data_IF_733283115656
#
_entry.id   IF_733283115656
#
_cell.length_a   1.000
_cell.length_b   1.000
_cell.length_c   1.000
_cell.angle_alpha   90.00
_cell.angle_beta   90.00
_cell.angle_gamma   90.00
#
_symmetry.space_group_name_H-M   'P 1'
#
loop_
_entity.id
_entity.type
_entity.pdbx_description
1 polymer ?
#
# COMPACT_ATOMS: atom_id res chain seq x y z
N UNK A 1 43.53 -27.50 -55.70
CA UNK A 1 42.46 -27.02 -54.91
C UNK A 1 41.52 -27.23 -54.15
N UNK A 2 42.07 -27.79 -53.27
CA UNK A 2 41.74 -27.59 -51.93
C UNK A 2 42.60 -27.19 -50.44
N UNK A 3 42.96 -26.32 -50.62
CA UNK A 3 43.40 -25.38 -49.74
C UNK A 3 42.50 -24.01 -49.18
N UNK A 4 41.75 -23.31 -50.17
CA UNK A 4 40.92 -22.26 -50.25
C UNK A 4 39.70 -22.28 -49.77
N UNK A 5 38.90 -24.08 -49.44
CA UNK A 5 37.85 -23.84 -48.98
C UNK A 5 37.94 -24.14 -47.32
N UNK A 6 39.05 -24.86 -46.37
CA UNK A 6 39.12 -24.80 -45.30
C UNK A 6 39.21 -23.15 -44.40
N UNK A 7 40.39 -22.37 -45.07
CA UNK A 7 40.16 -21.28 -44.38
C UNK A 7 39.05 -19.82 -44.29
N UNK A 8 38.19 -20.64 -45.38
CA UNK A 8 36.45 -19.85 -45.87
C UNK A 8 35.74 -20.00 -44.20
N UNK A 9 35.65 -21.57 -44.04
CA UNK A 9 35.27 -22.12 -42.86
C UNK A 9 35.28 -22.06 -41.43
N UNK A 10 36.65 -22.11 -41.48
CA UNK A 10 37.18 -21.23 -40.16
C UNK A 10 37.23 -20.22 -39.79
N UNK A 11 37.08 -18.90 -41.23
CA UNK A 11 36.44 -17.40 -40.71
C UNK A 11 35.13 -17.51 -40.27
N UNK A 12 34.45 -18.23 -41.10
CA UNK A 12 32.98 -18.50 -40.89
C UNK A 12 33.01 -18.60 -39.38
N UNK A 13 32.90 -19.97 -38.89
CA UNK A 13 32.78 -20.28 -37.77
C UNK A 13 33.54 -19.66 -36.56
N UNK A 14 34.55 -18.12 -36.80
CA UNK A 14 35.04 -17.50 -36.15
C UNK A 14 34.03 -16.27 -35.94
N UNK A 15 33.52 -15.86 -37.21
CA UNK A 15 32.54 -15.09 -36.92
C UNK A 15 30.93 -15.14 -36.20
N UNK A 16 30.62 -16.99 -36.08
CA UNK A 16 29.93 -17.24 -35.48
C UNK A 16 29.87 -17.03 -33.60
N UNK A 17 31.37 -17.44 -33.42
CA UNK A 17 31.85 -17.64 -32.43
C UNK A 17 31.81 -16.05 -31.64
N UNK A 18 32.45 -14.94 -32.35
CA UNK A 18 32.33 -13.59 -32.10
C UNK A 18 31.15 -13.43 -31.89
N UNK A 19 29.65 -13.21 -32.36
CA UNK A 19 28.34 -13.19 -32.06
C UNK A 19 27.97 -13.51 -31.37
N UNK A 20 28.18 -14.61 -30.70
CA UNK A 20 27.75 -15.82 -29.68
C UNK A 20 28.33 -14.92 -28.53
N UNK A 21 29.97 -14.53 -28.72
CA UNK A 21 30.72 -14.65 -27.13
C UNK A 21 29.97 -12.92 -26.95
N UNK A 22 29.85 -12.08 -28.38
CA UNK A 22 29.39 -10.67 -27.69
C UNK A 22 28.05 -10.70 -27.12
N UNK A 23 27.12 -11.56 -27.69
CA UNK A 23 25.64 -11.75 -27.80
C UNK A 23 25.49 -11.85 -26.03
N UNK A 24 26.71 -13.23 -25.88
CA UNK A 24 26.68 -13.18 -24.10
C UNK A 24 27.09 -12.43 -23.35
N UNK A 25 27.88 -11.88 -23.59
CA UNK A 25 28.78 -10.41 -23.44
C UNK A 25 27.62 -9.20 -23.04
N UNK A 26 26.96 -8.50 -24.25
CA UNK A 26 25.52 -8.04 -24.35
C UNK A 26 24.67 -8.82 -22.97
N UNK A 27 24.66 -9.65 -23.30
CA UNK A 27 23.91 -10.12 -21.92
C UNK A 27 23.90 -10.05 -20.15
N UNK A 28 25.62 -10.05 -20.49
CA UNK A 28 25.64 -9.86 -18.79
C UNK A 28 26.05 -8.50 -18.84
N UNK A 29 26.49 -8.16 -19.73
CA UNK A 29 26.77 -6.51 -19.23
C UNK A 29 25.14 -5.89 -19.03
N UNK A 30 24.39 -6.40 -19.38
CA UNK A 30 22.65 -5.86 -19.30
C UNK A 30 22.32 -6.37 -17.95
N UNK A 31 22.64 -7.42 -17.80
CA UNK A 31 22.54 -7.59 -16.45
C UNK A 31 22.53 -6.92 -15.46
N UNK A 32 24.40 -6.86 -15.08
CA UNK A 32 25.09 -6.11 -14.74
C UNK A 32 24.71 -4.59 -14.07
N UNK A 33 24.10 -3.79 -15.20
CA UNK A 33 24.01 -2.33 -15.21
C UNK A 33 22.66 -2.59 -14.60
N UNK A 34 22.02 -3.58 -14.77
CA UNK A 34 20.16 -3.66 -14.17
C UNK A 34 20.70 -4.30 -12.73
N UNK A 35 21.67 -4.95 -12.28
CA UNK A 35 21.72 -4.94 -10.42
C UNK A 35 22.46 -3.43 -10.14
N UNK A 36 23.32 -2.57 -10.88
CA UNK A 36 23.97 -1.52 -10.40
C UNK A 36 22.63 -0.90 -10.57
N UNK A 37 21.70 -0.32 -11.07
CA UNK A 37 20.30 0.18 -11.22
C UNK A 37 19.42 0.00 -10.20
N UNK A 38 19.35 -1.07 -9.81
CA UNK A 38 18.36 -1.66 -8.91
C UNK A 38 18.94 -0.74 -7.17
N UNK A 39 20.42 -1.79 -7.48
CA UNK A 39 21.54 -1.22 -5.83
C UNK A 39 21.33 0.65 -6.26
N UNK A 40 21.42 1.45 -7.24
CA UNK A 40 21.23 2.85 -7.02
C UNK A 40 20.05 3.42 -6.56
N UNK A 41 19.58 2.62 -7.09
CA UNK A 41 17.71 2.94 -6.88
C UNK A 41 17.42 2.59 -5.29
N UNK A 42 17.84 1.49 -4.65
CA UNK A 42 17.81 1.33 -3.25
C UNK A 42 18.41 1.75 -2.52
N UNK A 43 19.87 2.30 -2.11
CA UNK A 43 20.49 3.21 -2.10
C UNK A 43 20.16 4.72 -1.94
N UNK A 44 19.01 5.30 -3.19
CA UNK A 44 18.11 6.67 -2.34
C UNK A 44 19.16 7.54 -3.57
N UNK A 45 20.26 7.03 -3.91
CA UNK A 45 21.52 7.80 -4.72
C UNK A 45 21.09 8.05 -5.88
N UNK A 46 20.33 8.96 -6.43
CA UNK A 46 20.11 9.00 -7.83
C UNK A 46 20.06 10.81 -7.96
N UNK A 47 21.64 10.97 -7.94
CA UNK A 47 21.75 12.38 -8.37
C UNK A 47 21.76 12.25 -9.66
N UNK A 48 21.82 14.02 -10.05
CA UNK A 48 21.62 13.94 -11.24
C UNK A 48 23.21 13.59 -12.46
N UNK A 49 24.23 13.23 -12.02
CA UNK A 49 25.57 12.63 -12.45
C UNK A 49 25.28 11.24 -12.68
N UNK A 50 24.86 10.58 -12.21
CA UNK A 50 24.16 8.74 -11.86
C UNK A 50 23.25 8.54 -12.56
N UNK A 51 22.06 9.82 -12.94
CA UNK A 51 21.11 9.88 -14.36
C UNK A 51 21.51 9.97 -15.48
N UNK A 52 22.67 10.76 -15.94
CA UNK A 52 23.70 11.53 -17.11
C UNK A 52 24.43 10.03 -17.11
N UNK A 53 24.51 9.42 -16.24
CA UNK A 53 25.47 7.95 -16.58
C UNK A 53 24.70 6.64 -17.10
N UNK A 54 23.35 6.77 -16.43
CA UNK A 54 22.38 5.60 -16.47
C UNK A 54 21.83 5.81 -18.14
N UNK A 55 21.53 7.08 -18.32
CA UNK A 55 20.86 7.59 -19.73
C UNK A 55 21.91 7.25 -20.67
N UNK A 56 23.47 7.47 -20.84
CA UNK A 56 24.88 6.95 -21.71
C UNK A 56 24.64 5.65 -21.89
N UNK A 57 25.12 5.14 -20.74
CA UNK A 57 24.83 3.38 -20.49
C UNK A 57 23.73 2.81 -21.32
N UNK A 58 22.42 3.58 -21.16
CA UNK A 58 21.74 2.88 -22.08
C UNK A 58 21.16 3.17 -23.29
N UNK A 59 22.11 4.02 -23.81
CA UNK A 59 22.18 4.51 -25.01
C UNK A 59 23.55 3.58 -26.01
N UNK A 60 24.38 3.24 -24.93
CA UNK A 60 25.58 2.54 -25.54
C UNK A 60 24.88 1.19 -25.45
N UNK A 61 24.29 0.61 -24.90
CA UNK A 61 23.39 -1.14 -24.89
C UNK A 61 22.48 -0.61 -25.66
N UNK A 62 22.07 0.07 -26.57
CA UNK A 62 21.15 0.23 -27.90
C UNK A 62 19.98 -0.78 -27.36
N UNK A 63 19.77 -0.54 -25.85
CA UNK A 63 18.37 -1.21 -25.27
C UNK A 63 17.43 -0.52 -25.74
N UNK A 64 15.94 -1.84 -26.24
CA UNK A 64 14.80 -0.97 -26.56
C UNK A 64 13.83 -1.62 -25.50
N UNK A 65 12.21 -0.79 -25.41
CA UNK A 65 11.62 -0.74 -24.30
C UNK A 65 11.14 -2.26 -23.71
N UNK A 66 10.89 -3.46 -24.80
CA UNK A 66 11.04 -4.68 -24.56
C UNK A 66 11.61 -5.06 -23.49
N UNK A 67 13.11 -4.83 -24.05
CA UNK A 67 14.20 -5.28 -22.88
C UNK A 67 14.24 -5.05 -21.43
N UNK A 68 13.17 -4.05 -21.30
CA UNK A 68 13.63 -3.07 -20.21
C UNK A 68 12.28 -2.94 -19.08
N UNK A 69 11.28 -3.74 -19.79
CA UNK A 69 9.61 -4.00 -19.33
C UNK A 69 9.82 -4.73 -17.58
N UNK A 70 10.70 -5.64 -17.66
CA UNK A 70 10.84 -6.50 -16.78
C UNK A 70 11.69 -6.27 -15.08
N UNK A 71 13.02 -4.91 -15.65
CA UNK A 71 13.90 -4.61 -14.91
C UNK A 71 13.42 -2.96 -14.36
N UNK A 72 12.38 -2.45 -15.08
CA UNK A 72 12.31 -0.71 -14.79
C UNK A 72 11.12 -1.14 -13.56
N UNK A 73 9.73 -2.34 -14.02
CA UNK A 73 8.82 -2.46 -12.56
C UNK A 73 9.80 -3.38 -11.56
N UNK A 74 10.96 -3.70 -11.38
CA UNK A 74 11.64 -4.39 -10.67
C UNK A 74 12.25 -3.24 -9.76
N UNK A 75 13.30 -2.38 -10.62
CA UNK A 75 13.61 -1.61 -10.00
C UNK A 75 13.18 -0.11 -9.08
N UNK A 76 11.93 -0.26 -9.96
CA UNK A 76 10.72 0.89 -9.13
C UNK A 76 9.67 0.30 -7.55
N UNK A 77 10.06 -1.19 -7.66
CA UNK A 77 9.11 -1.91 -6.53
C UNK A 77 10.57 -2.14 -5.99
N UNK A 78 11.93 -2.26 -5.95
CA UNK A 78 12.83 -2.26 -4.80
C UNK A 78 12.73 -1.01 -4.54
N UNK A 79 13.07 0.19 -5.21
CA UNK A 79 12.86 1.97 -4.68
C UNK A 79 11.96 1.71 -3.89
N UNK A 80 10.59 1.52 -4.04
CA UNK A 80 9.65 1.40 -3.27
C UNK A 80 9.04 0.79 -1.99
N UNK A 81 10.27 -0.15 -2.20
CA UNK A 81 10.08 -1.11 -0.83
C UNK A 81 11.16 -0.26 0.24
N UNK A 82 12.12 0.18 -0.65
CA UNK A 82 12.99 0.84 0.61
C UNK A 82 12.59 2.07 0.86
N UNK A 83 11.88 3.05 0.06
CA UNK A 83 11.06 4.11 0.67
C UNK A 83 9.79 3.91 1.97
N UNK A 84 9.64 2.68 1.91
CA UNK A 84 9.10 1.87 3.48
C UNK A 84 9.25 1.67 4.21
N UNK A 85 10.75 1.23 4.36
CA UNK A 85 11.22 0.31 4.87
C UNK A 85 10.91 0.71 6.62
N UNK A 86 10.44 1.97 7.24
CA UNK A 86 10.17 2.85 8.32
C UNK A 86 8.73 2.70 8.58
N UNK A 87 8.07 2.32 7.49
CA UNK A 87 6.44 2.61 7.32
C UNK A 87 5.94 3.50 6.96
N UNK A 88 6.65 4.45 6.92
CA UNK A 88 6.21 5.66 6.42
C UNK A 88 6.75 6.45 4.94
N UNK A 89 6.06 6.99 3.88
CA UNK A 89 6.61 7.63 2.76
C UNK A 89 6.95 9.34 3.02
N UNK A 90 7.76 9.32 2.96
CA UNK A 90 8.20 11.19 3.59
C UNK A 90 8.44 11.87 1.81
N UNK A 91 8.58 12.63 2.00
CA UNK A 91 7.97 13.92 0.59
C UNK A 91 9.14 13.55 -0.15
N UNK A 92 10.35 13.35 0.69
CA UNK A 92 12.04 13.57 -0.21
C UNK A 92 11.53 12.00 -0.89
N UNK A 93 11.48 11.41 -0.69
CA UNK A 93 10.78 9.66 -0.68
C UNK A 93 10.20 9.40 -2.10
N UNK A 94 8.84 10.24 -1.59
CA UNK A 94 7.63 10.88 -2.96
C UNK A 94 8.57 11.31 -3.83
N UNK A 95 9.01 12.17 -3.64
CA UNK A 95 10.27 12.84 -4.80
C UNK A 95 10.98 12.29 -5.95
N UNK A 96 11.40 11.35 -4.75
CA UNK A 96 12.50 10.22 -5.46
C UNK A 96 12.14 9.22 -6.43
N UNK A 97 10.74 8.76 -5.77
CA UNK A 97 9.79 7.84 -6.82
C UNK A 97 9.56 8.58 -8.24
N UNK A 98 8.95 9.69 -7.91
CA UNK A 98 8.74 10.42 -9.09
C UNK A 98 10.15 10.28 -9.93
N UNK A 99 10.91 11.22 -9.35
CA UNK A 99 12.40 11.26 -10.70
C UNK A 99 12.47 10.20 -11.20
N UNK A 100 12.54 9.07 -10.61
CA UNK A 100 12.49 7.14 -10.73
C UNK A 100 11.95 7.40 -12.21
N UNK A 101 10.72 7.33 -11.70
CA UNK A 101 9.62 6.70 -12.96
C UNK A 101 9.59 7.62 -14.24
N UNK A 102 9.97 9.04 -14.41
CA UNK A 102 10.64 9.99 -15.16
C UNK A 102 11.75 9.62 -16.34
N UNK A 103 12.80 9.18 -14.87
CA UNK A 103 14.43 9.05 -15.91
C UNK A 103 13.81 7.51 -16.53
N UNK A 104 13.67 6.41 -16.00
CA UNK A 104 13.15 5.37 -16.66
C UNK A 104 12.16 4.95 -17.64
N UNK A 105 11.54 5.97 -17.63
CA UNK A 105 10.63 6.10 -19.11
C UNK A 105 9.20 5.43 -18.21
N UNK A 106 9.26 4.88 -17.40
CA UNK A 106 8.28 4.23 -17.24
C UNK A 106 6.87 3.92 -17.52
N UNK A 107 6.40 2.92 -18.05
CA UNK A 107 4.63 3.24 -18.57
C UNK A 107 4.27 2.84 -17.22
N UNK A 108 2.79 3.10 -16.76
CA UNK A 108 2.01 3.43 -15.90
C UNK A 108 1.37 2.21 -15.62
N UNK A 109 1.01 1.63 -16.97
CA UNK A 109 0.63 0.32 -17.03
C UNK A 109 1.77 -0.84 -16.35
N UNK A 110 3.22 -0.68 -16.64
CA UNK A 110 4.11 -1.57 -16.20
C UNK A 110 4.38 -1.50 -14.76
N UNK A 111 3.77 -0.72 -13.84
CA UNK A 111 3.66 -0.31 -12.44
C UNK A 111 2.40 0.16 -12.05
N UNK A 112 1.53 -0.59 -12.33
CA UNK A 112 0.13 -0.41 -11.98
C UNK A 112 -0.27 -0.47 -10.89
N UNK A 113 0.14 -1.92 -9.68
CA UNK A 113 0.24 -2.26 -8.59
C UNK A 113 0.92 -1.35 -7.92
N UNK A 114 2.83 -1.33 -8.00
CA UNK A 114 3.37 -0.52 -7.45
C UNK A 114 2.72 1.07 -7.09
N UNK A 115 2.17 1.57 -8.10
CA UNK A 115 1.74 2.63 -8.27
C UNK A 115 0.40 3.15 -6.92
N UNK A 116 -0.90 1.74 -7.45
CA UNK A 116 -1.71 1.92 -6.52
C UNK A 116 -1.09 1.57 -5.05
N UNK A 117 0.18 1.52 -4.81
CA UNK A 117 0.90 0.94 -3.11
C UNK A 117 1.39 2.29 -2.72
N UNK A 118 1.97 2.76 -3.77
CA UNK A 118 2.22 4.01 -3.84
C UNK A 118 1.48 5.52 -2.93
N UNK A 119 0.48 4.77 -3.88
CA UNK A 119 -0.56 6.55 -3.48
C UNK A 119 -1.38 5.98 -2.44
N UNK A 120 -1.44 4.79 -2.12
CA UNK A 120 -2.04 3.94 -0.43
C UNK A 120 -0.79 4.95 0.58
N UNK A 121 0.15 4.71 -0.17
CA UNK A 121 1.04 5.38 1.10
C UNK A 121 1.00 6.88 1.62
N UNK A 122 0.82 7.28 0.65
CA UNK A 122 0.84 8.60 0.37
C UNK A 122 -0.49 9.27 0.92
N UNK A 123 -2.02 8.73 1.00
CA UNK A 123 -2.77 8.41 1.79
C UNK A 123 -2.81 8.63 3.15
N UNK A 124 -1.68 7.62 3.75
CA UNK A 124 -1.75 7.31 5.12
C UNK A 124 -0.45 8.20 5.57
N UNK A 125 -0.08 8.33 4.55
CA UNK A 125 0.81 9.95 5.51
C UNK A 125 0.38 11.27 5.64
N UNK A 126 -0.47 11.40 4.54
CA UNK A 126 -1.24 12.62 4.76
C UNK A 126 -2.20 12.98 5.66
N UNK A 127 -3.00 12.01 5.83
CA UNK A 127 -3.72 11.36 7.21
C UNK A 127 -2.88 11.47 8.30
N UNK A 128 -1.95 11.47 8.42
CA UNK A 128 -0.42 11.97 9.89
C UNK A 128 -0.24 13.31 10.09
N UNK A 129 0.24 13.78 8.41
CA UNK A 129 0.24 15.08 8.73
C UNK A 129 -0.93 16.16 9.17
N UNK A 130 -2.35 15.27 8.88
CA UNK A 130 -3.05 16.58 9.73
C UNK A 130 -4.22 16.60 8.26
N UNK A 131 -3.73 15.94 6.83
CA UNK A 131 -4.60 16.14 6.08
C UNK A 131 -5.26 15.18 5.59
N UNK A 132 -6.47 14.89 5.84
CA UNK A 132 -7.17 13.08 5.87
C UNK A 132 -7.89 13.48 4.87
N UNK A 133 -7.98 12.80 3.64
CA UNK A 133 -8.92 12.82 2.97
C UNK A 133 -10.29 13.46 3.07
N UNK A 134 -11.42 13.94 2.12
CA UNK A 134 -12.67 14.56 2.46
C UNK A 134 -13.45 13.94 1.37
N UNK A 135 -14.35 13.35 1.72
CA UNK A 135 -15.25 12.08 0.80
C UNK A 135 -16.83 12.99 1.40
N UNK A 136 -17.90 12.56 -0.09
CA UNK A 136 -19.12 13.19 0.04
C UNK A 136 -19.40 11.68 0.13
N UNK A 137 -20.68 12.05 1.18
CA UNK A 137 -21.41 10.71 1.51
C UNK A 137 -23.25 11.15 1.80
N UNK A 138 -23.40 10.75 0.48
CA UNK A 138 -24.99 10.61 0.35
C UNK A 138 -25.60 10.33 0.79
N UNK A 139 -26.93 10.76 1.34
CA UNK A 139 -27.64 10.83 2.07
C UNK A 139 -27.37 10.08 3.45
N UNK A 140 -26.48 11.19 3.93
CA UNK A 140 -26.00 11.25 5.29
C UNK A 140 -26.05 13.27 5.65
N UNK A 141 -26.76 13.34 6.34
CA UNK A 141 -27.13 14.81 7.31
C UNK A 141 -25.47 15.37 8.06
N UNK A 142 -25.10 15.77 7.57
CA UNK A 142 -23.54 16.56 8.25
C UNK A 142 -24.41 17.90 8.83
N UNK A 143 -23.72 17.36 10.05
CA UNK A 143 -23.78 19.19 11.00
C UNK A 143 -23.42 20.09 10.34
N UNK A 144 -23.25 21.46 10.88
CA UNK A 144 -22.16 22.49 10.60
C UNK A 144 -20.89 22.34 11.17
N UNK A 145 -20.01 22.78 10.29
CA UNK A 145 -18.45 22.16 10.73
C UNK A 145 -18.17 20.39 10.73
N UNK A 146 -19.50 19.66 10.43
CA UNK A 146 -18.71 18.13 10.31
C UNK A 146 -18.26 18.06 8.60
N UNK A 147 -17.14 16.84 8.46
CA UNK A 147 -16.87 16.96 7.47
C UNK A 147 -16.53 15.50 7.48
N UNK A 148 -16.57 14.76 6.37
CA UNK A 148 -16.58 12.95 6.06
C UNK A 148 -15.65 12.67 6.12
N UNK A 149 -14.35 12.20 6.45
CA UNK A 149 -12.97 12.14 6.07
C UNK A 149 -13.32 10.40 4.88
N UNK A 150 -14.22 9.21 5.67
CA UNK A 150 -13.87 8.19 4.78
C UNK A 150 -15.51 7.37 5.09
N UNK A 151 -15.80 6.93 4.03
CA UNK A 151 -16.60 5.67 4.15
C UNK A 151 -16.51 4.38 3.48
N UNK A 152 -16.51 3.48 4.14
CA UNK A 152 -15.81 1.99 3.65
C UNK A 152 -17.11 1.05 4.18
N UNK A 153 -17.13 0.28 3.14
CA UNK A 153 -18.40 -0.92 2.71
C UNK A 153 -18.09 -1.84 4.01
N UNK A 154 -18.96 -2.00 4.76
CA UNK A 154 -18.84 -2.81 5.74
C UNK A 154 -20.06 -3.49 6.63
N UNK A 155 -20.36 -4.44 7.10
CA UNK A 155 -21.33 -5.18 7.79
C UNK A 155 -21.20 -5.43 9.26
N UNK A 156 -22.21 -4.82 10.34
CA UNK A 156 -22.68 -4.84 11.39
C UNK A 156 -22.85 -5.90 11.91
N UNK A 157 -21.63 -6.71 12.73
CA UNK A 157 -21.99 -8.38 13.23
C UNK A 157 -22.29 -7.75 14.75
N UNK A 158 -23.59 -8.87 15.18
CA UNK A 158 -23.49 -9.04 16.74
C UNK A 158 -23.55 -10.38 17.26
N UNK A 159 -23.29 -10.72 18.40
CA UNK A 159 -22.99 -12.03 18.99
C UNK A 159 -24.29 -12.56 19.11
N UNK A 160 -24.85 -13.42 18.69
CA UNK A 160 -25.77 -14.31 18.71
C UNK A 160 -25.78 -15.67 19.71
N UNK A 161 -26.51 -15.68 20.70
CA UNK A 161 -25.77 -16.90 21.61
C UNK A 161 -26.20 -18.17 21.14
N UNK A 162 -25.79 -18.89 20.55
CA UNK A 162 -25.98 -20.32 20.03
C UNK A 162 -25.02 -21.30 21.14
N UNK A 163 -25.72 -21.17 21.89
CA UNK A 163 -25.35 -22.50 23.23
C UNK A 163 -24.29 -21.54 24.05
N UNK A 164 -23.94 -21.69 25.30
CA UNK A 164 -22.61 -21.52 26.12
C UNK A 164 -21.72 -22.63 25.77
N UNK A 165 -21.18 -22.39 25.40
CA UNK A 165 -19.92 -23.32 25.06
C UNK A 165 -17.97 -22.25 24.84
N UNK A 166 -17.64 -21.90 26.34
CA UNK A 166 -17.21 -21.27 25.94
C UNK A 166 -15.21 -21.66 25.29
N UNK A 167 -15.21 -21.28 25.00
CA UNK A 167 -14.07 -21.77 23.90
C UNK A 167 -12.94 -20.23 23.66
N UNK A 168 -11.84 -19.80 24.53
CA UNK A 168 -11.14 -18.96 24.73
C UNK A 168 -9.78 -18.52 23.64
N UNK A 169 -9.75 -17.46 23.53
CA UNK A 169 -8.44 -16.99 23.18
C UNK A 169 -8.84 -16.04 21.60
N UNK A 170 -9.23 -14.87 21.34
CA UNK A 170 -8.93 -13.85 20.37
C UNK A 170 -8.10 -12.94 21.18
N UNK A 171 -7.06 -13.19 21.54
CA UNK A 171 -5.86 -11.80 21.57
C UNK A 171 -5.92 -10.85 20.58
N UNK A 172 -7.45 -10.09 20.64
CA UNK A 172 -7.46 -8.87 20.04
C UNK A 172 -6.08 -7.53 20.75
N UNK A 173 -5.33 -7.26 19.77
CA UNK A 173 -4.54 -6.68 20.60
C UNK A 173 -5.07 -4.54 20.89
N UNK A 174 -5.07 -4.55 22.08
CA UNK A 174 -6.15 -3.26 22.70
C UNK A 174 -4.93 -2.08 22.47
N UNK A 175 -5.25 -1.49 21.45
CA UNK A 175 -4.28 -0.18 21.64
C UNK A 175 -5.36 0.88 22.38
N UNK A 176 -4.60 1.33 23.43
CA UNK A 176 -5.32 2.34 24.01
C UNK A 176 -4.45 3.55 23.24
N UNK A 177 -5.35 4.09 22.13
CA UNK A 177 -5.12 5.92 21.90
C UNK A 177 -4.44 6.73 22.67
N UNK A 178 -3.24 6.22 23.07
CA UNK A 178 -2.76 7.73 24.08
C UNK A 178 -2.40 8.69 22.84
N UNK A 179 -2.87 9.92 23.22
CA UNK A 179 -2.51 11.27 22.58
C UNK A 179 -1.09 11.08 21.75
N UNK A 180 -0.74 10.92 20.27
CA UNK A 180 0.61 11.24 20.12
C UNK A 180 0.90 9.57 19.01
N UNK A 181 -0.19 8.87 19.19
CA UNK A 181 0.80 7.14 18.32
C UNK A 181 0.14 7.35 17.08
N UNK A 182 1.62 7.37 16.61
CA UNK A 182 1.93 6.98 15.01
C UNK A 182 1.00 5.64 15.14
N UNK A 183 0.15 5.65 13.83
CA UNK A 183 -0.56 4.89 12.83
C UNK A 183 1.15 3.59 12.37
N UNK A 184 1.46 2.57 12.92
CA UNK A 184 2.48 1.66 11.75
C UNK A 184 1.91 1.00 10.75
N UNK A 185 2.08 1.06 9.40
CA UNK A 185 1.60 0.00 8.64
C UNK A 185 2.18 -1.19 8.54
N UNK A 186 1.42 -1.94 8.56
CA UNK A 186 1.85 -3.80 8.51
C UNK A 186 2.22 -3.91 10.54
N UNK A 187 1.70 -3.41 11.08
CA UNK A 187 1.85 -4.63 12.38
C UNK A 187 0.85 -5.86 12.58
N UNK A 188 0.97 -6.56 12.42
CA UNK A 188 0.42 -7.92 12.87
C UNK A 188 -0.70 -7.84 13.51
N UNK A 189 -2.58 -7.95 13.25
CA UNK A 189 -3.29 -7.32 13.80
C UNK A 189 -4.17 -9.05 13.52
N UNK A 190 -5.28 -9.43 14.87
CA UNK A 190 -5.88 -10.41 14.49
C UNK A 190 -6.68 -10.39 13.33
N UNK A 191 -7.56 -11.37 12.89
CA UNK A 191 -8.88 -11.06 12.19
C UNK A 191 -9.89 -11.55 12.86
N UNK A 192 -11.34 -10.89 12.47
CA UNK A 192 -12.77 -11.22 13.44
C UNK A 192 -13.02 -12.76 12.61
N UNK A 193 -12.97 -13.57 12.92
CA UNK A 193 -13.27 -14.74 12.66
C UNK A 193 -14.74 -14.60 12.71
N UNK A 194 -15.69 -15.66 12.07
CA UNK A 194 -17.09 -15.51 12.69
C UNK A 194 -17.25 -16.78 12.78
N UNK A 195 -17.14 -16.49 14.50
CA UNK A 195 -17.98 -18.04 14.70
C UNK A 195 -19.10 -17.77 14.76
N UNK A 196 -20.08 -19.55 14.81
CA UNK A 196 -21.28 -19.94 14.80
C UNK A 196 -22.39 -18.62 16.08
N UNK A 197 -21.31 -18.24 16.87
CA UNK A 197 -21.83 -17.23 17.53
C UNK A 197 -21.74 -15.30 17.35
N UNK A 198 -21.11 -15.33 16.23
CA UNK A 198 -20.95 -14.14 16.08
C UNK A 198 -22.07 -13.69 14.34
N UNK A 199 -22.63 -13.44 13.89
CA UNK A 199 -23.33 -13.30 12.87
C UNK A 199 -23.91 -11.75 12.42
N UNK A 200 -23.48 -11.71 11.01
CA UNK A 200 -23.54 -10.39 10.64
C UNK A 200 -25.01 -9.49 10.26
N UNK A 201 -25.34 -9.16 10.99
CA UNK A 201 -27.19 -8.66 11.17
C UNK A 201 -27.71 -7.33 10.27
N UNK A 202 -26.66 -6.63 9.81
CA UNK A 202 -26.96 -5.48 8.59
C UNK A 202 -25.91 -5.34 7.89
N UNK A 203 -25.89 -5.31 6.29
CA UNK A 203 -25.09 -4.62 5.74
C UNK A 203 -24.96 -3.44 5.57
N UNK A 204 -23.88 -2.67 4.96
CA UNK A 204 -23.70 -1.16 4.81
C UNK A 204 -22.48 -0.49 4.45
N UNK A 205 -22.32 0.48 5.46
CA UNK A 205 -20.50 1.09 5.12
C UNK A 205 -20.81 1.51 6.52
N UNK A 206 -19.33 1.86 6.85
CA UNK A 206 -19.10 2.66 7.75
C UNK A 206 -18.24 4.09 7.89
N UNK A 207 -19.29 5.33 7.95
CA UNK A 207 -18.62 6.39 7.61
C UNK A 207 -18.00 6.87 9.25
N UNK A 208 -16.53 7.82 8.94
CA UNK A 208 -16.22 8.13 9.69
C UNK A 208 -15.83 9.86 9.28
N UNK A 209 -16.28 10.73 10.41
CA UNK A 209 -16.52 11.94 10.61
C UNK A 209 -15.42 12.50 11.40
N UNK A 210 -15.21 13.81 11.57
CA UNK A 210 -14.12 14.56 12.27
C UNK A 210 -15.43 14.80 13.80
N UNK A 211 -16.82 14.37 14.07
CA UNK A 211 -17.15 14.39 15.01
C UNK A 211 -18.20 12.73 15.90
N UNK A 212 -18.02 12.20 14.78
CA UNK A 212 -18.31 11.21 15.03
C UNK A 212 -18.27 9.74 13.96
N UNK A 213 -18.36 8.88 14.61
CA UNK A 213 -18.26 7.55 13.50
C UNK A 213 -19.69 6.82 13.61
N UNK A 214 -20.16 6.94 12.39
CA UNK A 214 -21.45 6.31 11.71
C UNK A 214 -21.76 5.22 11.11
N UNK A 215 -22.24 3.91 11.66
CA UNK A 215 -22.81 2.74 11.04
C UNK A 215 -23.65 3.40 10.10
N UNK A 216 -24.06 2.89 8.66
CA UNK A 216 -25.08 2.89 7.86
C UNK A 216 -25.59 1.72 7.11
N UNK A 217 -26.60 0.90 8.22
CA UNK A 217 -26.71 -0.62 7.46
C UNK A 217 -28.30 -0.40 7.05
N UNK A 218 -28.75 -1.27 6.20
CA UNK A 218 -30.03 -1.84 5.36
C UNK A 218 -30.65 -2.21 6.73
N UNK A 219 -30.41 -2.94 7.75
CA UNK A 219 -31.63 -2.88 8.68
C UNK A 219 -30.94 -2.31 9.75
N UNK A 220 -30.16 -2.46 10.50
CA UNK A 220 -29.38 -1.77 11.64
C UNK A 220 -28.75 -0.76 11.13
N UNK A 221 -28.45 0.54 11.91
CA UNK A 221 -27.80 1.85 11.82
C UNK A 221 -26.80 2.45 13.09
N UNK A 222 -25.97 2.60 13.23
CA UNK A 222 -25.54 3.47 14.74
C UNK A 222 -25.05 4.96 14.27
N UNK A 223 -24.91 5.75 15.61
CA UNK A 223 -23.57 6.53 15.71
C UNK A 223 -22.94 6.66 16.94
N UNK A 224 -21.94 7.45 16.73
CA UNK A 224 -21.32 7.00 17.97
C UNK A 224 -20.57 8.60 17.79
N UNK A 225 -20.45 9.35 18.92
CA UNK A 225 -19.65 10.90 18.71
C UNK A 225 -18.93 10.53 19.25
N UNK A 226 -17.35 10.77 18.28
CA UNK A 226 -16.10 10.51 19.04
C UNK A 226 -15.99 10.66 20.53
N UNK A 227 -16.55 11.86 21.11
CA UNK A 227 -16.45 12.20 22.57
C UNK A 227 -16.79 11.22 23.69
N UNK A 228 -17.93 10.11 23.21
CA UNK A 228 -18.47 9.30 23.41
C UNK A 228 -17.88 7.77 23.32
N UNK A 229 -16.57 7.75 22.34
CA UNK A 229 -16.15 6.53 22.49
C UNK A 229 -15.32 6.12 23.44
N UNK A 230 -15.41 4.96 23.98
CA UNK A 230 -14.65 4.79 25.34
C UNK A 230 -13.49 3.42 24.54
N UNK A 231 -13.91 2.84 23.85
CA UNK A 231 -12.69 1.78 23.55
C UNK A 231 -12.99 1.48 22.00
N UNK A 232 -11.33 1.18 21.19
CA UNK A 232 -11.56 0.80 19.87
C UNK A 232 -10.35 -0.54 20.18
N UNK A 233 -10.86 -0.93 19.10
CA UNK A 233 -9.83 -2.20 18.67
C UNK A 233 -9.69 -2.77 17.26
N UNK A 234 -9.04 -2.27 16.55
CA UNK A 234 -8.43 -2.72 15.32
C UNK A 234 -8.38 -4.55 14.98
N UNK A 235 -8.69 -4.21 13.79
CA UNK A 235 -8.57 -6.38 13.45
C UNK A 235 -7.95 -5.75 11.85
N UNK A 236 -7.13 -7.14 11.20
CA UNK A 236 -7.12 -7.19 10.38
C UNK A 236 -8.14 -6.29 8.86
N UNK A 237 -9.68 -7.44 9.56
CA UNK A 237 -10.95 -7.04 8.89
C UNK A 237 -12.04 -6.07 9.45
N UNK A 238 -12.10 -5.79 10.28
CA UNK A 238 -13.37 -4.89 11.46
C UNK A 238 -12.56 -4.20 12.32
N UNK A 239 -13.35 -3.33 12.78
CA UNK A 239 -13.03 -2.71 14.22
C UNK A 239 -14.21 -3.07 15.36
N UNK A 240 -13.93 -2.96 16.54
CA UNK A 240 -14.86 -3.46 17.57
C UNK A 240 -14.77 -2.17 18.13
N UNK A 241 -15.88 -1.49 18.55
CA UNK A 241 -16.20 -0.04 19.07
C UNK A 241 -17.11 -0.21 19.98
N UNK A 242 -16.65 0.37 21.65
CA UNK A 242 -17.05 0.77 22.77
C UNK A 242 -17.64 2.13 23.15
N UNK A 243 -19.08 2.24 23.12
CA UNK A 243 -19.45 3.61 23.75
C UNK A 243 -19.24 3.56 24.94
N UNK A 244 -19.73 4.83 25.64
CA UNK A 244 -19.79 4.98 26.84
C UNK A 244 -20.86 4.68 27.74
N UNK A 245 -21.54 3.61 27.30
CA UNK A 245 -23.00 3.21 28.36
C UNK A 245 -22.27 1.20 27.65
N UNK A 246 -20.94 1.14 27.47
CA UNK A 246 -20.52 0.00 27.38
C UNK A 246 -21.12 -0.56 26.16
N UNK A 247 -21.76 -0.53 24.84
CA UNK A 247 -22.82 -0.69 23.50
C UNK A 247 -21.42 -1.12 23.22
N UNK A 248 -20.99 -2.59 22.97
CA UNK A 248 -20.27 -3.26 21.73
C UNK A 248 -20.82 -3.08 20.22
N UNK A 249 -20.06 -2.61 19.52
CA UNK A 249 -20.38 -2.83 17.68
C UNK A 249 -19.31 -3.40 17.60
N UNK A 250 -19.45 -4.35 16.41
CA UNK A 250 -18.25 -5.25 15.41
C UNK A 250 -19.04 -4.54 14.24
N UNK A 251 -17.70 -3.85 13.89
CA UNK A 251 -18.21 -3.87 12.27
C UNK A 251 -16.74 -4.49 11.19
N UNK A 252 -17.32 -5.25 10.76
CA UNK A 252 -16.17 -5.96 9.48
C UNK A 252 -16.59 -5.39 8.43
N UNK A 253 -15.16 -4.81 7.76
CA UNK A 253 -15.39 -4.47 6.83
C UNK A 253 -15.25 -5.42 5.46
N UNK A 254 -15.40 -5.12 4.48
CA UNK A 254 -16.01 -6.40 3.05
C UNK A 254 -15.03 -6.17 2.37
N UNK A 255 -13.58 -5.20 2.12
CA UNK A 255 -12.49 -5.37 1.74
C UNK A 255 -11.76 -4.89 2.88
N UNK A 256 -10.38 -6.01 3.12
CA UNK A 256 -9.14 -5.97 3.96
C UNK A 256 -8.30 -5.25 3.71
N UNK A 257 -8.55 -4.99 2.19
CA UNK A 257 -7.18 -3.87 1.95
C UNK A 257 -7.69 -2.56 2.77
N UNK A 258 -8.22 -1.74 2.98
CA UNK A 258 -8.41 -0.79 3.33
C UNK A 258 -8.48 -0.83 5.09
N UNK A 259 -8.51 -1.47 5.84
CA UNK A 259 -8.49 -1.58 7.36
C UNK A 259 -7.38 -0.50 7.79
N UNK A 260 -6.20 -0.25 7.18
CA UNK A 260 -5.03 0.34 7.47
C UNK A 260 -5.65 1.79 7.74
N UNK A 261 -6.14 2.61 6.40
CA UNK A 261 -6.80 3.89 5.80
C UNK A 261 -7.71 3.66 7.04
N UNK A 262 -8.90 2.95 7.38
CA UNK A 262 -9.48 3.47 8.63
C UNK A 262 -9.42 3.02 9.78
N UNK A 263 -8.09 2.47 9.73
CA UNK A 263 -7.94 2.86 11.23
C UNK A 263 -6.75 4.04 11.45
N UNK A 264 -5.93 4.89 10.61
CA UNK A 264 -5.58 5.80 10.58
C UNK A 264 -6.25 7.50 11.15
N UNK A 265 -7.67 7.07 9.61
CA UNK A 265 -8.58 7.66 9.85
C UNK A 265 -9.34 8.28 11.38
N UNK A 266 -10.14 6.95 11.70
CA UNK A 266 -10.32 6.82 13.12
C UNK A 266 -9.16 7.43 14.24
N UNK A 267 -7.93 7.31 13.86
CA UNK A 267 -7.17 7.51 15.08
C UNK A 267 -6.93 9.15 14.98
N UNK A 268 -6.65 9.32 13.64
CA UNK A 268 -6.88 11.15 13.36
C UNK A 268 -7.89 11.76 14.34
N UNK A 269 -9.25 10.90 13.47
CA UNK A 269 -10.44 11.94 14.17
C UNK A 269 -10.20 11.85 15.91
N UNK A 270 -9.99 11.15 16.22
CA UNK A 270 -10.03 10.95 17.82
C UNK A 270 -9.04 12.03 18.43
N UNK A 271 -7.89 12.36 17.84
CA UNK A 271 -6.38 12.91 18.55
C UNK A 271 -7.20 14.22 17.64
N UNK A 272 -7.78 14.41 16.83
CA UNK A 272 -8.18 15.87 16.58
C UNK A 272 -9.74 16.36 17.02
N UNK A 273 -10.62 15.61 17.82
CA UNK A 273 -11.86 16.06 18.02
C UNK A 273 -11.74 17.10 18.91
N UNK A 274 -12.37 17.99 18.98
CA UNK A 274 -12.80 19.36 19.99
C UNK A 274 -11.77 19.97 19.58
N UNK A 275 -10.51 20.20 19.04
CA UNK A 275 -9.76 21.33 18.95
C UNK A 275 -10.07 21.65 17.15
#
# INVERSE_FOLDING_TARGET
MSLAEGENDMDFLRGIFEKISAKRQYAKDKKQFFEDLITAAEIGRLTDDEIQQIQKRYQELGLTQDDLKGVRAQAYEAALGAAKSDGVLTAEEAAKLAKLERILMIPESEIAKAKKELTRLQLLTDIQNGNPPTVAVPNVILQKGEVAYWSEPASLLEERVVRRRYEGGSQGFSFRIAKGVYYRVGGHRGHIVTDTAVVAVSAGELIITNKRVIFRGNTKAFNIRIDNLLELNFYNNGVRLTDNNGKLRIVKFDDEANSDVVAAILTYAINHFGG
#
